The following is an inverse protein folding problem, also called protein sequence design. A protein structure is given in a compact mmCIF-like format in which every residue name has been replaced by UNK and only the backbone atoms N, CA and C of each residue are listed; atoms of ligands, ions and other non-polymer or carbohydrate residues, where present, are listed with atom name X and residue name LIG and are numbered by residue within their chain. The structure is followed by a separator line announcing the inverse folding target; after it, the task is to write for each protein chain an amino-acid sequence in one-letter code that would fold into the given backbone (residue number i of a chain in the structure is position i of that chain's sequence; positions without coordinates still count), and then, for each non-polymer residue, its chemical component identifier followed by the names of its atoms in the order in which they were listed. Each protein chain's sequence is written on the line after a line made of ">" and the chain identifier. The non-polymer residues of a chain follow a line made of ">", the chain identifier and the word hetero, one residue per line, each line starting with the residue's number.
data_IF_442556086160
#
_entry.id   IF_442556086160
#
_cell.length_a   1.000
_cell.length_b   1.000
_cell.length_c   1.000
_cell.angle_alpha   90.00
_cell.angle_beta   90.00
_cell.angle_gamma   90.00
#
_symmetry.space_group_name_H-M   'P 1'
#
loop_
_entity.id
_entity.type
_entity.pdbx_description
1 polymer ?
#
# COMPACT_ATOMS: atom_id res chain seq x y z
N UNK A 1 -17.86 9.53 -0.90
CA UNK A 1 -17.48 7.77 -0.61
C UNK A 1 -16.18 7.37 -0.19
N UNK A 2 -15.01 8.30 -0.31
CA UNK A 2 -13.67 7.82 0.36
C UNK A 2 -13.33 7.98 1.37
N UNK A 3 -14.09 9.29 2.28
CA UNK A 3 -13.79 9.66 3.41
C UNK A 3 -14.37 9.51 4.50
N UNK A 4 -15.12 8.30 4.68
CA UNK A 4 -15.74 7.66 6.00
C UNK A 4 -14.87 6.35 6.69
N UNK A 5 -14.00 6.06 5.46
CA UNK A 5 -13.21 5.39 6.64
C UNK A 5 -11.92 5.06 6.87
N UNK A 6 -11.21 6.05 6.76
CA UNK A 6 -9.96 6.52 7.65
C UNK A 6 -10.59 7.91 8.36
N UNK A 7 -10.77 8.10 9.02
CA UNK A 7 -11.20 8.90 10.28
C UNK A 7 -9.87 8.61 11.72
N UNK A 8 -9.14 9.07 11.40
CA UNK A 8 -8.22 9.73 12.59
C UNK A 8 -7.64 8.93 13.15
N UNK A 9 -6.90 7.65 12.51
CA UNK A 9 -5.62 6.86 13.22
C UNK A 9 -4.14 7.07 12.44
N UNK A 10 -4.15 8.03 11.77
CA UNK A 10 -3.01 8.01 10.46
C UNK A 10 -2.09 8.23 11.00
N UNK A 11 -1.55 8.27 11.94
CA UNK A 11 0.15 8.73 11.94
C UNK A 11 0.91 7.00 12.96
N UNK A 12 0.04 6.29 13.69
CA UNK A 12 0.80 5.27 13.83
C UNK A 12 0.87 3.63 13.12
N UNK A 13 -0.76 3.75 12.62
CA UNK A 13 -0.55 3.03 11.62
C UNK A 13 0.15 2.90 10.46
N UNK A 14 0.86 3.87 10.04
CA UNK A 14 2.04 3.82 8.82
C UNK A 14 2.81 2.79 8.51
N UNK A 15 3.09 2.16 9.58
CA UNK A 15 4.13 1.07 9.75
C UNK A 15 3.56 0.22 9.58
N UNK A 16 2.06 -0.22 9.99
CA UNK A 16 1.52 -1.60 10.37
C UNK A 16 1.16 -1.43 8.77
N UNK A 17 0.92 -0.96 7.99
CA UNK A 17 0.68 -0.88 6.29
C UNK A 17 1.39 -1.02 5.66
N UNK A 18 2.68 -0.60 5.73
CA UNK A 18 3.67 -1.12 5.41
C UNK A 18 4.06 -2.48 5.33
N UNK A 19 4.10 -2.94 6.65
CA UNK A 19 4.55 -4.20 6.72
C UNK A 19 3.07 -5.33 5.90
N UNK A 20 2.01 -4.65 6.13
CA UNK A 20 1.14 -5.39 5.33
C UNK A 20 1.72 -5.37 3.92
N UNK A 21 1.37 -4.40 3.19
CA UNK A 21 2.01 -4.33 1.61
C UNK A 21 3.49 -4.90 1.51
N UNK A 22 3.90 -4.89 2.42
CA UNK A 22 5.21 -5.87 2.25
C UNK A 22 4.88 -7.57 2.02
N UNK A 23 3.95 -7.58 2.95
CA UNK A 23 3.50 -9.12 2.82
C UNK A 23 3.08 -9.23 1.92
N UNK A 24 1.82 -8.54 1.46
CA UNK A 24 1.28 -8.82 -0.11
C UNK A 24 2.31 -8.81 -0.94
N UNK A 25 2.86 -7.73 -1.06
CA UNK A 25 3.79 -7.71 -2.63
C UNK A 25 4.99 -9.48 -2.64
N UNK A 26 4.90 -9.75 -1.25
CA UNK A 26 6.04 -11.04 -1.44
C UNK A 26 4.98 -12.53 -1.66
N UNK A 27 3.73 -12.34 -1.88
CA UNK A 27 2.81 -13.04 -1.92
C UNK A 27 2.07 -13.37 -3.53
N UNK A 28 1.94 -11.62 -4.04
CA UNK A 28 1.38 -11.37 -5.25
C UNK A 28 2.28 -10.98 -6.35
N UNK A 29 3.48 -10.60 -6.37
CA UNK A 29 4.69 -9.65 -7.21
C UNK A 29 6.01 -10.40 -7.23
N UNK A 30 6.32 -10.53 -8.42
CA UNK A 30 7.73 -10.90 -8.45
C UNK A 30 8.85 -10.45 -7.93
N UNK A 31 9.36 -10.73 -7.02
CA UNK A 31 10.82 -9.71 -5.85
C UNK A 31 11.72 -8.89 -7.16
N UNK A 32 12.17 -9.82 -8.11
CA UNK A 32 13.06 -9.22 -9.59
C UNK A 32 12.30 -8.11 -10.55
N UNK A 33 11.16 -8.00 -10.27
CA UNK A 33 10.21 -6.99 -11.28
C UNK A 33 9.66 -6.00 -10.12
N UNK A 34 9.44 -4.70 -10.96
CA UNK A 34 9.15 -3.72 -10.10
C UNK A 34 7.78 -3.85 -9.91
N UNK A 35 6.64 -3.57 -8.87
CA UNK A 35 5.63 -3.63 -8.16
C UNK A 35 4.90 -3.40 -9.53
N UNK A 36 3.90 -4.48 -9.28
CA UNK A 36 3.12 -3.93 -10.59
C UNK A 36 1.71 -3.80 -10.34
N UNK A 37 1.35 -4.42 -8.97
CA UNK A 37 -0.23 -4.27 -8.69
C UNK A 37 -0.39 -3.36 -7.41
N UNK A 38 0.86 -3.63 -6.47
CA UNK A 38 0.61 -2.62 -5.06
C UNK A 38 2.03 -1.49 -5.64
N UNK A 39 1.24 -0.08 -5.95
CA UNK A 39 2.23 0.99 -6.45
C UNK A 39 2.19 2.20 -5.32
N UNK A 40 3.62 2.41 -5.44
CA UNK A 40 3.94 3.65 -4.16
C UNK A 40 3.98 4.70 -4.76
N UNK A 41 3.03 5.79 -3.91
CA UNK A 41 2.94 7.39 -4.25
C UNK A 41 3.25 7.75 -3.28
N UNK A 42 4.62 8.16 -3.36
CA UNK A 42 5.10 9.21 -2.31
C UNK A 42 4.23 10.71 -2.27
N UNK A 43 4.40 10.57 -0.50
CA UNK A 43 3.37 11.64 -0.02
C UNK A 43 1.71 11.42 -0.15
N UNK A 44 1.67 10.70 -0.53
CA UNK A 44 -0.34 10.17 -0.51
C UNK A 44 -0.67 8.33 -0.08
N UNK A 45 0.75 7.80 -0.41
CA UNK A 45 0.53 6.39 0.53
C UNK A 45 0.64 5.41 -0.54
N UNK A 46 -0.31 4.24 -1.28
CA UNK A 46 -0.55 3.38 -1.85
C UNK A 46 -1.73 2.85 -2.65
N UNK A 47 -1.30 2.92 -3.94
CA UNK A 47 -2.79 2.59 -4.93
C UNK A 47 -2.57 1.20 -5.38
N UNK A 48 -3.67 0.78 -5.60
CA UNK A 48 -3.66 -0.77 -6.65
C UNK A 48 -4.19 -0.70 -7.53
N UNK A 49 -3.43 -1.23 -8.77
CA UNK A 49 -3.69 -1.08 -10.03
C UNK A 49 -2.96 -1.64 -10.99
N UNK A 50 -3.33 -2.27 -12.41
CA UNK A 50 -2.48 -2.50 -13.33
C UNK A 50 -2.15 -1.49 -14.11
N UNK A 51 -1.19 -0.69 -14.72
CA UNK A 51 -1.25 0.13 -15.79
C UNK A 51 -0.92 -1.54 -16.98
#
# INVERSE_FOLDING_TARGET
>A
LLADVWDHSYYSDVRLVDACVRRLRIKIEDPSRSPRYIQTVRGLGYRFGPL
#
